data_IF_102584959265
#
_entry.id   IF_102584959265
#
_cell.length_a   1.000
_cell.length_b   1.000
_cell.length_c   1.000
_cell.angle_alpha   90.00
_cell.angle_beta   90.00
_cell.angle_gamma   90.00
#
_symmetry.space_group_name_H-M   'P 1'
#
loop_
_entity.id
_entity.type
_entity.pdbx_description
1 polymer ?
#
# COMPACT_ATOMS: atom_id res chain seq x y z
N UNK A 1 -6.60 5.32 -43.02
CA UNK A 1 -5.96 6.79 -42.90
C UNK A 1 -6.59 7.15 -41.72
N UNK A 2 -5.83 7.86 -40.68
CA UNK A 2 -5.71 8.27 -39.25
C UNK A 2 -5.76 7.55 -38.22
N UNK A 3 -4.77 7.24 -37.46
CA UNK A 3 -3.64 8.33 -36.41
C UNK A 3 -4.80 8.42 -35.50
N UNK A 4 -4.37 8.15 -34.28
CA UNK A 4 -4.77 8.90 -33.09
C UNK A 4 -3.80 8.55 -32.03
N UNK A 5 -2.70 9.39 -31.87
CA UNK A 5 -1.96 9.83 -30.74
C UNK A 5 -2.25 10.80 -29.31
N UNK A 6 -1.68 9.92 -28.46
CA UNK A 6 -2.52 10.75 -26.88
C UNK A 6 -2.05 9.32 -26.01
N UNK A 7 -1.17 9.79 -24.63
CA UNK A 7 -0.18 11.12 -24.39
C UNK A 7 0.19 10.24 -22.54
N UNK A 8 1.33 10.96 -22.40
CA UNK A 8 2.30 10.80 -21.38
C UNK A 8 1.18 10.83 -19.71
N UNK A 9 1.43 9.78 -18.83
CA UNK A 9 1.96 10.32 -17.34
C UNK A 9 1.79 9.15 -16.74
N UNK A 10 3.34 9.15 -15.85
CA UNK A 10 3.42 8.38 -14.99
C UNK A 10 2.68 8.71 -13.66
N UNK A 11 1.36 8.93 -13.41
CA UNK A 11 0.59 9.23 -12.51
C UNK A 11 0.70 8.39 -11.02
N UNK A 12 2.01 8.36 -10.53
CA UNK A 12 2.22 7.76 -9.52
C UNK A 12 1.21 8.92 -8.16
N UNK A 13 -0.08 8.20 -8.07
CA UNK A 13 -0.74 9.00 -7.32
C UNK A 13 -2.26 8.40 -7.28
N UNK A 14 -1.93 7.49 -5.88
CA UNK A 14 -3.03 7.34 -5.03
C UNK A 14 -3.82 6.62 -5.50
N UNK A 15 -3.97 5.20 -5.35
CA UNK A 15 -4.91 3.78 -4.98
C UNK A 15 -5.68 4.31 -3.82
N UNK A 16 -6.33 5.42 -3.53
CA UNK A 16 -7.53 5.32 -3.03
C UNK A 16 -8.53 3.99 -3.51
N UNK A 17 -8.48 2.82 -2.58
CA UNK A 17 -9.96 2.12 -2.97
C UNK A 17 -10.08 1.31 -1.30
N UNK A 18 -10.87 1.86 -0.95
CA UNK A 18 -11.28 1.24 0.51
C UNK A 18 -11.83 0.12 0.26
N UNK A 19 -12.65 -0.65 1.06
CA UNK A 19 -12.94 -2.05 0.91
C UNK A 19 -12.66 -3.30 0.10
N UNK A 20 -12.09 -3.85 1.22
CA UNK A 20 -12.18 -6.05 0.98
C UNK A 20 -10.58 -6.29 0.93
N UNK A 21 -9.59 -5.98 2.17
CA UNK A 21 -8.84 -7.23 2.82
C UNK A 21 -7.08 -7.62 1.98
N UNK A 22 -7.37 -6.53 0.98
CA UNK A 22 -5.92 -6.26 0.43
C UNK A 22 -5.36 -5.16 0.31
N UNK A 23 -3.97 -4.97 1.26
CA UNK A 23 -3.25 -3.51 1.08
C UNK A 23 -2.30 -3.94 0.00
N UNK A 24 -2.24 -2.55 -0.84
CA UNK A 24 -1.07 -2.55 -1.55
C UNK A 24 0.35 -3.02 -1.54
N UNK A 25 0.54 -3.83 -2.30
CA UNK A 25 2.14 -4.51 -1.99
C UNK A 25 3.02 -3.80 -1.32
N UNK A 26 2.63 -2.20 -2.35
CA UNK A 26 3.90 -1.41 -1.39
C UNK A 26 3.55 -1.39 0.09
N UNK A 27 2.39 -0.83 0.24
CA UNK A 27 1.97 -0.64 2.29
C UNK A 27 2.53 -2.25 2.88
N UNK A 28 2.17 -3.39 2.16
CA UNK A 28 2.79 -4.18 3.04
C UNK A 28 4.06 -4.33 2.76
N UNK A 29 4.43 -4.07 1.89
CA UNK A 29 6.21 -4.48 1.67
C UNK A 29 6.75 -2.99 2.75
N UNK A 30 6.38 -1.87 2.80
CA UNK A 30 6.39 -0.89 3.41
C UNK A 30 6.67 -0.94 4.65
N UNK A 31 5.63 -1.84 5.03
CA UNK A 31 5.81 -2.40 6.90
C UNK A 31 6.59 -3.50 7.32
N UNK A 32 6.64 -4.91 6.06
CA UNK A 32 7.87 -5.60 5.76
C UNK A 32 9.22 -5.00 5.92
N UNK A 33 9.52 -4.21 5.02
CA UNK A 33 10.64 -3.80 5.19
C UNK A 33 11.23 -3.33 6.88
N UNK A 34 10.36 -3.14 7.97
CA UNK A 34 10.70 -2.77 9.48
C UNK A 34 10.83 -4.13 10.10
N UNK A 35 11.05 -5.44 9.44
CA UNK A 35 11.97 -6.50 9.72
C UNK A 35 9.94 -7.71 10.16
N UNK A 36 9.10 -7.24 9.86
CA UNK A 36 7.61 -8.32 10.13
C UNK A 36 7.56 -8.91 8.50
N UNK A 37 7.06 -10.09 8.67
CA UNK A 37 6.60 -11.07 7.77
C UNK A 37 5.39 -10.20 7.44
N UNK A 38 5.05 -10.85 6.01
CA UNK A 38 3.60 -10.29 5.45
C UNK A 38 2.55 -10.68 5.93
N UNK A 39 2.27 -11.62 6.91
CA UNK A 39 1.25 -11.98 7.78
C UNK A 39 0.80 -10.91 8.50
N UNK A 40 2.20 -10.92 8.69
CA UNK A 40 2.05 -9.58 10.82
C UNK A 40 2.00 -8.42 9.49
N UNK A 41 2.62 -7.68 8.79
CA UNK A 41 2.50 -6.40 8.32
C UNK A 41 0.72 -6.35 7.78
N UNK A 42 0.08 -7.68 7.35
CA UNK A 42 -1.29 -7.33 6.94
C UNK A 42 -1.88 -7.11 8.59
N UNK A 43 -1.51 -7.82 9.41
CA UNK A 43 -2.20 -7.82 10.59
C UNK A 43 -1.96 -6.41 11.00
N UNK A 44 -0.58 -6.00 11.14
CA UNK A 44 -0.15 -4.26 11.73
C UNK A 44 -1.22 -3.33 11.10
N UNK A 45 -1.42 -3.80 9.69
CA UNK A 45 -2.31 -2.69 8.66
C UNK A 45 -3.81 -2.95 8.96
N UNK A 46 -4.52 -4.14 9.65
CA UNK A 46 -5.92 -4.30 9.86
C UNK A 46 -5.85 -3.83 11.57
N UNK A 47 -5.00 -3.71 11.74
CA UNK A 47 -4.83 -3.02 13.40
C UNK A 47 -5.15 -1.56 13.29
N UNK A 48 -3.88 -0.94 12.16
CA UNK A 48 -4.28 0.59 12.07
C UNK A 48 -5.09 1.17 10.83
N UNK A 49 -5.96 0.54 10.70
CA UNK A 49 -7.07 0.75 9.63
C UNK A 49 -6.30 1.10 8.31
N UNK A 50 -5.08 0.59 8.26
CA UNK A 50 -4.62 0.49 6.30
C UNK A 50 -3.86 1.58 6.51
N UNK A 51 -3.19 2.02 7.60
CA UNK A 51 -2.04 3.69 7.80
C UNK A 51 -0.58 2.53 7.92
N UNK A 52 0.25 2.44 6.83
CA UNK A 52 1.70 1.72 7.21
C UNK A 52 2.20 2.87 8.17
N UNK A 53 2.15 4.17 8.45
CA UNK A 53 2.86 4.65 9.57
C UNK A 53 2.50 3.84 10.84
N UNK A 54 1.02 3.95 11.03
CA UNK A 54 0.68 3.41 12.60
C UNK A 54 0.79 1.75 12.79
N UNK A 55 0.80 1.35 11.36
CA UNK A 55 0.84 0.20 11.81
C UNK A 55 2.79 0.17 12.03
N UNK A 56 3.81 0.40 11.49
CA UNK A 56 5.14 0.61 11.65
C UNK A 56 5.14 0.89 13.35
N UNK A 57 4.53 1.91 13.80
CA UNK A 57 4.81 2.43 15.60
C UNK A 57 3.74 1.49 16.16
N UNK A 58 3.38 0.17 15.85
CA UNK A 58 2.97 -0.88 16.42
C UNK A 58 3.60 -2.09 16.72
N UNK A 59 4.75 -2.12 15.25
CA UNK A 59 6.13 -3.08 15.50
C UNK A 59 6.86 -2.22 16.41
N UNK A 60 7.44 -1.32 16.53
CA UNK A 60 7.86 -0.67 17.66
C UNK A 60 7.95 -0.51 19.10
N UNK A 61 6.10 -1.44 18.99
CA UNK A 61 5.58 -0.77 20.44
C UNK A 61 5.64 -1.74 21.13
#
# INVERSE_FOLDING_TARGET
>A
MTTTTTTTQPQQQQQSSPMGGNYSEETIKAVMDLGVNREQAIHYLNAAGGNPDIAASMIFS
#
